data_IF_272451600906
#
_entry.id   IF_272451600906
#
_cell.length_a   1.000
_cell.length_b   1.000
_cell.length_c   1.000
_cell.angle_alpha   90.00
_cell.angle_beta   90.00
_cell.angle_gamma   90.00
#
_symmetry.space_group_name_H-M   'P 1'
#
loop_
_entity.id
_entity.type
_entity.pdbx_description
1 polymer ?
#
# COMPACT_ATOMS: atom_id res chain seq x y z
N UNK A 1 -10.87 23.80 -19.29
CA UNK A 1 -10.92 22.81 -18.06
C UNK A 1 -9.18 22.86 -18.22
N UNK A 2 -8.57 22.46 -19.07
CA UNK A 2 -7.14 22.58 -19.02
C UNK A 2 -5.94 23.19 -18.19
N UNK A 3 -6.37 24.35 -18.50
CA UNK A 3 -6.00 25.96 -17.06
C UNK A 3 -6.40 25.30 -15.62
N UNK A 4 -7.38 25.29 -15.64
CA UNK A 4 -7.50 24.42 -14.19
C UNK A 4 -7.12 23.40 -13.34
N UNK A 5 -6.78 21.78 -14.61
CA UNK A 5 -5.89 21.20 -14.02
C UNK A 5 -4.51 21.43 -14.35
N UNK A 6 -3.79 21.86 -14.61
CA UNK A 6 -2.46 22.35 -14.71
C UNK A 6 -2.35 23.58 -13.53
N UNK A 7 -3.61 24.18 -12.97
CA UNK A 7 -2.89 25.02 -11.46
C UNK A 7 -3.10 24.02 -10.68
N UNK A 8 -4.45 22.93 -10.52
CA UNK A 8 -4.64 22.09 -9.54
C UNK A 8 -3.17 21.03 -9.10
N UNK A 9 -2.59 20.75 -10.61
CA UNK A 9 -1.19 20.21 -10.06
C UNK A 9 -0.14 20.79 -10.03
N UNK A 10 0.53 22.33 -10.16
CA UNK A 10 1.01 22.83 -9.87
C UNK A 10 1.09 23.18 -8.51
N UNK A 11 -0.25 23.37 -8.05
CA UNK A 11 -0.71 24.24 -6.60
C UNK A 11 -0.08 22.81 -5.33
N UNK A 12 -0.21 21.78 -5.98
CA UNK A 12 0.46 20.63 -5.40
C UNK A 12 1.77 20.37 -5.77
N UNK A 13 1.94 20.49 -6.58
CA UNK A 13 3.61 19.96 -6.74
C UNK A 13 4.62 21.04 -6.26
N UNK A 14 4.26 22.00 -5.87
CA UNK A 14 5.10 23.32 -4.71
C UNK A 14 4.37 24.01 -3.66
N UNK A 15 3.25 23.12 -2.91
CA UNK A 15 2.63 23.19 -2.17
C UNK A 15 2.16 24.90 -1.63
N UNK A 16 1.07 25.16 -2.68
CA UNK A 16 0.79 26.41 -2.70
C UNK A 16 -0.35 26.93 -1.40
N UNK A 17 -0.40 27.87 -1.14
CA UNK A 17 0.40 29.44 -0.94
C UNK A 17 1.36 29.47 -1.35
N UNK A 18 2.47 29.19 -1.79
CA UNK A 18 3.98 29.50 -1.35
C UNK A 18 4.67 30.20 -2.42
N UNK A 19 6.24 31.06 -1.91
CA UNK A 19 6.97 31.64 -2.44
C UNK A 19 7.68 30.72 -3.93
N UNK A 20 7.27 29.18 -3.59
CA UNK A 20 7.87 28.60 -4.76
C UNK A 20 7.40 28.46 -5.83
N UNK A 21 5.78 28.41 -5.31
CA UNK A 21 4.78 28.27 -6.59
C UNK A 21 4.62 29.27 -7.56
N UNK A 22 4.83 30.89 -6.65
CA UNK A 22 4.55 32.14 -7.82
C UNK A 22 5.92 31.68 -8.42
N UNK A 23 6.92 31.50 -7.78
CA UNK A 23 8.31 31.50 -8.87
C UNK A 23 8.17 30.67 -10.15
N UNK A 24 7.72 29.17 -9.99
CA UNK A 24 7.52 28.30 -10.80
C UNK A 24 6.44 29.14 -11.91
N UNK A 25 4.90 29.55 -11.42
CA UNK A 25 4.18 30.48 -12.62
C UNK A 25 4.89 31.65 -13.55
N UNK A 26 6.01 32.40 -12.97
CA UNK A 26 6.68 33.55 -13.76
C UNK A 26 8.05 32.88 -14.32
N UNK A 27 8.26 31.66 -13.52
CA UNK A 27 9.10 30.74 -15.39
C UNK A 27 8.65 30.29 -16.46
N UNK A 28 6.87 30.03 -15.85
CA UNK A 28 6.52 29.65 -17.30
C UNK A 28 5.95 30.62 -18.06
N UNK A 29 6.11 32.05 -17.76
CA UNK A 29 5.45 33.33 -18.19
C UNK A 29 4.66 34.15 -17.88
N UNK A 30 4.46 35.40 -18.65
CA UNK A 30 3.98 36.15 -17.57
C UNK A 30 2.06 36.38 -18.15
N UNK A 31 1.36 35.16 -18.14
CA UNK A 31 0.15 35.04 -19.02
C UNK A 31 -1.00 35.67 -18.10
N UNK A 32 -2.16 35.79 -18.53
CA UNK A 32 -3.51 36.53 -17.74
C UNK A 32 -3.51 35.66 -16.52
N UNK A 33 -3.93 34.15 -16.80
CA UNK A 33 -3.82 33.27 -16.16
C UNK A 33 -2.67 33.25 -14.58
N UNK A 34 -1.57 32.91 -14.92
CA UNK A 34 -0.64 33.02 -14.02
C UNK A 34 -0.56 34.33 -13.52
N UNK A 35 -0.69 35.51 -13.61
CA UNK A 35 -1.12 36.60 -13.07
C UNK A 35 -2.06 36.85 -12.21
N UNK A 36 -3.37 35.86 -12.38
CA UNK A 36 -4.47 35.73 -11.43
C UNK A 36 -4.18 34.59 -10.64
N UNK A 37 -3.32 33.46 -10.76
CA UNK A 37 -3.03 32.51 -9.90
C UNK A 37 -1.72 33.03 -8.77
N UNK A 38 -1.11 34.25 -9.16
CA UNK A 38 0.28 35.14 -8.73
C UNK A 38 -0.54 35.83 -7.38
N UNK A 39 -1.43 36.34 -7.75
CA UNK A 39 -2.48 37.04 -7.08
C UNK A 39 -3.15 36.60 -6.23
N UNK A 40 -4.06 35.50 -6.46
CA UNK A 40 -4.54 34.07 -5.51
C UNK A 40 -3.78 33.97 -4.50
N UNK A 41 -2.51 33.73 -4.98
CA UNK A 41 -1.45 33.15 -3.78
C UNK A 41 -1.15 34.15 -3.12
N UNK A 42 -0.90 35.49 -3.33
CA UNK A 42 -0.50 36.10 -2.55
C UNK A 42 -1.86 36.84 -1.27
N UNK A 43 -3.05 36.87 -2.01
CA UNK A 43 -4.30 36.82 -1.09
C UNK A 43 -4.74 35.61 -0.44
N UNK A 44 -4.29 34.39 -0.53
CA UNK A 44 -4.10 33.54 0.48
C UNK A 44 -3.07 33.26 1.77
N UNK A 45 -2.50 33.72 1.21
CA UNK A 45 -0.94 34.08 1.88
C UNK A 45 -0.74 35.26 3.19
N UNK A 46 -1.21 36.26 2.60
CA UNK A 46 -1.08 37.76 3.57
C UNK A 46 -2.58 37.98 4.11
N UNK A 47 -3.95 37.86 3.32
CA UNK A 47 -5.55 38.25 3.77
C UNK A 47 -5.63 39.25 2.94
N UNK A 48 -4.66 40.06 1.94
CA UNK A 48 -5.01 41.19 1.30
C UNK A 48 -5.79 41.26 0.34
N UNK A 49 -7.31 41.73 0.54
CA UNK A 49 -8.13 41.43 -0.94
C UNK A 49 -7.92 42.42 -1.76
N UNK A 50 -7.01 43.55 -1.48
CA UNK A 50 -6.51 43.80 -2.75
C UNK A 50 -6.25 43.42 -4.15
N UNK A 51 -5.51 42.32 -3.66
CA UNK A 51 -4.89 41.42 -4.80
C UNK A 51 -6.10 40.36 -5.49
N UNK A 52 -7.09 40.17 -4.77
CA UNK A 52 -8.50 39.24 -5.73
C UNK A 52 -8.87 40.78 -6.39
N UNK A 53 -9.17 42.04 -5.79
CA UNK A 53 -9.82 42.95 -6.54
C UNK A 53 -9.08 43.56 -7.76
N UNK A 54 -7.89 43.25 -7.69
CA UNK A 54 -6.79 43.60 -9.11
C UNK A 54 -7.17 42.42 -10.18
N UNK A 55 -7.79 40.64 -9.58
CA UNK A 55 -7.96 39.75 -10.52
C UNK A 55 -9.02 40.16 -10.65
N UNK A 56 -9.81 40.70 -10.31
CA UNK A 56 -11.16 41.55 -10.99
C UNK A 56 -11.45 42.06 -11.79
N UNK A 57 -10.46 43.03 -11.61
CA UNK A 57 -9.90 44.34 -12.97
C UNK A 57 -9.50 43.48 -14.27
N UNK A 58 -8.58 43.02 -13.86
CA UNK A 58 -7.72 42.03 -14.73
C UNK A 58 -8.84 41.23 -15.59
N UNK A 59 -9.59 40.64 -14.86
CA UNK A 59 -10.60 39.72 -15.76
C UNK A 59 -11.56 40.70 -16.48
N UNK A 60 -11.94 41.42 -16.19
CA UNK A 60 -13.03 42.26 -16.69
C UNK A 60 -12.43 42.97 -18.12
N UNK A 61 -10.68 43.87 -17.49
CA UNK A 61 -10.12 44.23 -19.07
C UNK A 61 -9.63 43.68 -19.88
N UNK A 62 -10.34 42.24 -20.31
CA UNK A 62 -9.89 41.49 -20.72
C UNK A 62 -10.91 40.04 -21.58
N UNK A 63 -10.81 39.89 -22.68
CA UNK A 63 -11.86 38.94 -23.16
C UNK A 63 -12.24 37.55 -22.05
N UNK A 64 -13.50 37.55 -22.57
CA UNK A 64 -14.40 36.59 -21.49
C UNK A 64 -14.04 35.15 -22.11
N UNK A 65 -13.61 34.26 -21.42
CA UNK A 65 -13.41 32.96 -21.37
C UNK A 65 -14.14 32.34 -20.83
N UNK A 66 -14.57 31.13 -20.92
CA UNK A 66 -14.99 29.75 -20.01
C UNK A 66 -13.96 30.06 -18.37
N UNK A 67 -12.72 30.08 -18.77
CA UNK A 67 -11.67 29.84 -17.73
C UNK A 67 -12.04 31.16 -16.83
N UNK A 68 -11.82 32.49 -17.54
CA UNK A 68 -11.80 33.83 -17.35
C UNK A 68 -13.17 34.16 -16.33
N UNK A 69 -14.33 33.45 -16.84
CA UNK A 69 -15.43 33.77 -16.28
C UNK A 69 -15.62 33.19 -15.32
N UNK A 70 -14.85 32.23 -15.25
CA UNK A 70 -15.05 30.73 -13.75
C UNK A 70 -14.01 31.33 -13.01
N UNK A 71 -13.04 31.99 -13.26
CA UNK A 71 -12.36 32.04 -12.10
C UNK A 71 -12.79 33.66 -11.44
N UNK A 72 -13.58 34.46 -12.21
CA UNK A 72 -14.09 35.98 -11.66
C UNK A 72 -15.15 35.27 -10.62
N UNK A 73 -16.45 34.30 -10.86
CA UNK A 73 -17.13 33.66 -9.90
C UNK A 73 -15.97 33.15 -8.57
N UNK A 74 -15.33 32.47 -9.01
CA UNK A 74 -13.90 31.73 -7.84
C UNK A 74 -13.45 32.94 -6.97
N UNK A 75 -13.27 34.61 -7.53
CA UNK A 75 -12.64 35.50 -7.06
C UNK A 75 -13.35 36.00 -6.54
N UNK A 76 -15.05 35.95 -7.19
CA UNK A 76 -15.98 36.71 -5.94
C UNK A 76 -16.60 35.96 -4.92
N UNK A 77 -16.64 34.69 -4.92
CA UNK A 77 -16.48 33.85 -3.83
C UNK A 77 -15.74 34.37 -2.70
N UNK A 78 -14.19 33.95 -2.82
CA UNK A 78 -13.48 34.30 -1.70
C UNK A 78 -13.19 35.81 -1.39
N UNK A 79 -13.75 37.09 -2.41
CA UNK A 79 -13.99 38.01 -1.68
C UNK A 79 -15.49 38.90 -0.64
N UNK A 80 -15.97 38.12 -1.25
CA UNK A 80 -17.81 37.95 -0.78
C UNK A 80 -17.66 37.32 0.39
N UNK A 81 -16.78 36.02 0.77
CA UNK A 81 -16.97 35.12 1.66
C UNK A 81 -18.91 34.73 1.75
N UNK A 82 -19.27 34.46 0.84
CA UNK A 82 -20.75 34.49 1.44
C UNK A 82 -21.00 32.62 0.88
N UNK A 83 -21.26 32.44 1.64
CA UNK A 83 -21.41 30.60 1.80
C UNK A 83 -22.44 29.74 0.55
N UNK A 84 -23.63 30.50 0.00
CA UNK A 84 -23.80 29.96 -1.41
C UNK A 84 -22.88 30.06 -2.51
N UNK A 85 -22.44 31.52 -2.34
CA UNK A 85 -21.30 31.53 -3.76
C UNK A 85 -19.97 30.60 -3.76
N UNK A 86 -19.22 30.17 -2.77
CA UNK A 86 -18.87 29.24 -2.37
C UNK A 86 -18.85 27.59 -2.48
N UNK A 87 -20.23 27.43 -2.04
CA UNK A 87 -21.14 25.93 -2.77
C UNK A 87 -21.35 25.96 -3.72
N UNK A 88 -21.83 26.58 -4.52
CA UNK A 88 -21.83 26.99 -6.17
C UNK A 88 -20.66 26.69 -6.94
N UNK A 89 -19.32 27.42 -6.40
CA UNK A 89 -18.48 27.22 -6.68
C UNK A 89 -17.55 26.08 -6.71
N UNK A 90 -17.69 25.26 -5.40
CA UNK A 90 -17.20 24.05 -5.21
C UNK A 90 -17.84 23.69 -6.16
N UNK A 91 -18.65 23.03 -6.26
CA UNK A 91 -19.30 21.94 -7.10
C UNK A 91 -19.10 22.49 -8.74
N UNK A 92 -18.86 23.41 -9.04
CA UNK A 92 -17.95 23.73 -10.59
C UNK A 92 -16.71 23.22 -10.34
N UNK A 93 -15.94 23.49 -9.16
CA UNK A 93 -14.75 22.73 -9.48
C UNK A 93 -14.39 21.18 -8.82
N UNK A 94 -15.41 20.96 -8.80
CA UNK A 94 -15.98 19.58 -7.69
C UNK A 94 -14.21 18.10 -8.24
N UNK A 95 -14.03 18.68 -9.36
CA UNK A 95 -12.59 17.97 -10.16
C UNK A 95 -11.19 18.33 -9.66
N UNK A 96 -11.45 19.33 -9.08
CA UNK A 96 -9.54 19.93 -8.92
C UNK A 96 -9.54 20.06 -7.46
N UNK A 97 -9.29 19.04 -6.73
CA UNK A 97 -8.71 18.52 -5.18
C UNK A 97 -8.44 19.66 -4.31
N UNK A 98 -7.26 20.53 -4.77
CA UNK A 98 -6.80 21.78 -4.66
C UNK A 98 -7.88 23.47 -4.24
N UNK A 99 -8.37 23.23 -5.39
CA UNK A 99 -10.04 24.29 -5.24
C UNK A 99 -10.31 24.06 -4.56
N UNK A 100 -11.01 22.90 -4.30
CA UNK A 100 -12.09 22.15 -3.25
C UNK A 100 -12.05 22.53 -1.64
N UNK A 101 -10.28 21.93 -1.71
CA UNK A 101 -9.96 21.93 -0.16
C UNK A 101 -9.56 23.66 0.48
N UNK A 102 -9.19 24.66 -0.97
CA UNK A 102 -9.23 25.84 -0.05
C UNK A 102 -10.62 26.39 0.02
N UNK A 103 -11.95 26.04 -0.61
CA UNK A 103 -13.02 26.82 -0.34
C UNK A 103 -13.71 25.85 0.92
N UNK A 104 -13.20 24.95 1.20
CA UNK A 104 -13.50 24.05 2.47
C UNK A 104 -13.19 24.77 3.22
N UNK A 105 -11.83 25.08 3.39
CA UNK A 105 -11.39 26.24 4.77
C UNK A 105 -12.07 27.42 4.76
N UNK A 106 -12.10 27.76 3.55
CA UNK A 106 -13.06 29.03 4.00
C UNK A 106 -14.48 29.09 4.30
N UNK A 107 -15.18 28.25 3.60
CA UNK A 107 -16.66 27.73 4.21
C UNK A 107 -16.51 26.99 5.87
N UNK A 108 -15.12 25.93 6.38
CA UNK A 108 -15.59 26.46 7.43
C UNK A 108 -14.95 27.38 8.30
N UNK A 109 -14.20 28.65 7.67
CA UNK A 109 -14.20 29.60 8.37
C UNK A 109 -15.19 30.54 8.79
N UNK A 110 -16.44 30.29 8.00
CA UNK A 110 -17.90 30.30 7.61
C UNK A 110 -18.20 29.96 9.39
N UNK A 111 -18.25 28.70 9.99
CA UNK A 111 -18.74 27.74 10.53
C UNK A 111 -19.90 26.83 9.43
N UNK A 112 -19.57 27.10 8.39
CA UNK A 112 -20.39 26.01 7.43
C UNK A 112 -19.99 24.35 7.62
N UNK A 113 -20.89 23.64 7.81
CA UNK A 113 -20.41 22.16 8.26
C UNK A 113 -20.15 21.52 6.98
N UNK A 114 -19.08 21.53 6.17
CA UNK A 114 -18.57 21.13 4.94
C UNK A 114 -18.70 19.46 4.53
N UNK A 115 -19.19 18.87 5.75
CA UNK A 115 -19.21 17.02 6.21
C UNK A 115 -21.21 17.15 4.77
N UNK A 116 -21.57 17.41 4.81
CA UNK A 116 -22.81 18.06 3.93
C UNK A 116 -22.84 17.72 2.28
N UNK A 117 -21.16 18.39 1.93
CA UNK A 117 -21.02 18.42 0.41
C UNK A 117 -20.06 17.68 0.02
N UNK A 118 -19.79 16.44 0.69
CA UNK A 118 -18.87 15.65 0.66
C UNK A 118 -19.80 13.71 0.39
N UNK A 119 -19.59 13.34 -0.58
CA UNK A 119 -19.55 11.90 -1.08
C UNK A 119 -19.35 11.35 -0.32
N UNK A 120 -20.79 10.33 0.27
CA UNK A 120 -20.40 9.28 1.27
C UNK A 120 -20.31 8.12 0.84
N UNK A 121 -19.21 7.49 0.75
CA UNK A 121 -19.02 5.89 0.33
C UNK A 121 -18.87 5.01 2.26
N UNK A 122 -19.35 3.87 2.00
CA UNK A 122 -19.49 2.80 2.97
C UNK A 122 -18.38 1.84 2.54
N UNK A 123 -17.71 1.43 3.13
CA UNK A 123 -16.76 0.41 3.01
C UNK A 123 -17.29 -0.84 4.64
N UNK A 124 -17.75 -1.66 4.20
CA UNK A 124 -18.67 -2.16 5.28
C UNK A 124 -19.27 -1.43 5.92
N UNK A 125 -18.94 -1.08 6.95
CA UNK A 125 -19.47 -0.43 8.08
C UNK A 125 -18.79 1.23 8.56
N UNK A 126 -17.58 1.37 8.05
CA UNK A 126 -16.94 2.42 7.90
C UNK A 126 -17.62 3.50 6.70
N UNK A 127 -17.68 4.84 6.95
CA UNK A 127 -17.81 6.01 6.17
C UNK A 127 -17.06 6.67 5.93
N UNK A 128 -16.71 6.29 4.49
CA UNK A 128 -15.45 7.32 4.01
C UNK A 128 -15.94 8.94 3.73
N UNK A 129 -15.92 9.68 3.72
CA UNK A 129 -16.41 11.12 2.91
C UNK A 129 -15.06 11.50 1.81
N UNK A 130 -15.43 12.03 0.81
CA UNK A 130 -14.60 12.45 -0.44
C UNK A 130 -15.35 13.44 -0.72
N UNK A 131 -14.42 14.60 -1.41
CA UNK A 131 -14.21 16.01 -1.17
C UNK A 131 -15.17 15.91 -2.67
N UNK A 132 -14.87 14.81 -3.80
CA UNK A 132 -15.64 14.90 -4.94
C UNK A 132 -15.84 13.39 -5.45
N UNK A 133 -17.00 13.22 -6.50
CA UNK A 133 -17.11 11.86 -7.06
C UNK A 133 -16.02 11.66 -7.99
N UNK A 134 -14.48 12.07 -9.01
CA UNK A 134 -13.90 11.77 -9.60
C UNK A 134 -12.85 10.85 -8.37
N UNK A 135 -13.08 11.04 -6.43
CA UNK A 135 -12.56 10.64 -5.88
C UNK A 135 -12.64 9.31 -5.34
N UNK A 136 -14.22 9.09 -5.45
CA UNK A 136 -14.73 8.01 -5.33
C UNK A 136 -14.42 6.81 -6.35
N UNK A 137 -14.02 7.19 -7.51
CA UNK A 137 -13.70 6.68 -8.78
C UNK A 137 -12.32 6.16 -8.46
N UNK A 138 -11.78 7.28 -8.11
CA UNK A 138 -10.01 6.39 -7.99
C UNK A 138 -10.05 5.62 -6.78
N UNK A 139 -10.87 6.03 -5.53
CA UNK A 139 -11.02 4.88 -4.87
C UNK A 139 -11.56 3.37 -5.18
N UNK A 140 -12.50 3.51 -5.73
CA UNK A 140 -12.82 2.19 -6.41
C UNK A 140 -11.78 1.11 -7.48
N UNK A 141 -11.02 2.25 -7.73
CA UNK A 141 -9.81 1.67 -9.09
C UNK A 141 -8.90 1.66 -8.49
N UNK A 142 -8.69 1.83 -7.04
CA UNK A 142 -7.23 1.83 -6.64
C UNK A 142 -6.09 2.33 -7.06
N UNK A 143 -6.41 3.53 -7.90
CA UNK A 143 -5.81 4.90 -8.00
C UNK A 143 -5.53 5.87 -7.45
N UNK A 144 -6.29 6.07 -5.95
CA UNK A 144 -6.22 7.12 -4.86
C UNK A 144 -5.33 7.56 -4.79
N UNK A 145 -4.73 8.67 -4.92
CA UNK A 145 -3.01 9.10 -4.37
C UNK A 145 -3.05 9.61 -2.81
N UNK A 146 -2.47 8.82 -1.99
CA UNK A 146 -2.43 9.31 -0.81
C UNK A 146 -1.81 9.78 -0.41
N UNK A 147 -1.69 11.07 -0.30
CA UNK A 147 -0.29 12.72 -0.36
C UNK A 147 -0.56 13.25 0.92
N UNK A 148 -1.90 13.53 1.54
CA UNK A 148 -1.99 13.89 2.95
C UNK A 148 -2.20 13.08 4.44
N UNK A 149 -2.63 13.55 5.56
CA UNK A 149 -2.46 13.13 6.76
C UNK A 149 -3.93 13.27 7.27
N UNK A 150 -4.70 13.65 6.24
CA UNK A 150 -6.45 13.74 6.82
C UNK A 150 -6.80 12.39 6.90
N UNK A 151 -7.44 12.56 7.66
CA UNK A 151 -7.99 11.22 8.94
C UNK A 151 -8.99 10.28 7.25
N UNK A 152 -9.65 10.73 6.26
CA UNK A 152 -10.44 10.01 5.26
C UNK A 152 -9.12 9.57 4.44
N UNK A 153 -8.19 10.60 4.13
CA UNK A 153 -6.88 9.59 3.20
C UNK A 153 -6.28 8.85 4.00
N UNK A 154 -6.07 8.80 5.13
CA UNK A 154 -5.51 7.68 6.34
C UNK A 154 -6.38 6.48 6.02
N UNK A 155 -7.64 6.77 6.19
CA UNK A 155 -8.56 5.46 6.19
C UNK A 155 -8.38 5.00 5.04
N UNK A 156 -8.66 5.14 3.85
CA UNK A 156 -7.96 4.89 2.79
C UNK A 156 -7.27 3.63 2.90
N UNK A 157 -5.87 4.46 3.21
CA UNK A 157 -4.61 4.22 3.39
C UNK A 157 -4.40 2.68 4.18
N UNK A 158 -5.12 2.75 5.32
CA UNK A 158 -5.34 1.63 6.19
C UNK A 158 -6.50 0.14 5.65
N UNK A 159 -7.55 0.72 4.56
CA UNK A 159 -8.07 0.06 3.97
C UNK A 159 -7.47 -0.91 2.70
N UNK A 160 -6.90 -0.27 1.77
CA UNK A 160 -5.79 -0.58 0.96
C UNK A 160 -4.41 -1.11 1.64
N UNK A 161 -4.24 -1.24 2.69
CA UNK A 161 -3.33 -2.25 3.24
C UNK A 161 -3.56 -3.14 3.71
N UNK A 162 -5.09 -3.83 4.39
CA UNK A 162 -5.82 -4.87 4.70
C UNK A 162 -6.30 -5.47 3.47
N UNK A 163 -6.74 -5.07 2.38
CA UNK A 163 -7.19 -5.17 1.71
C UNK A 163 -5.59 -5.87 0.68
N UNK A 164 -4.44 -5.81 0.42
CA UNK A 164 -3.39 -5.79 -0.57
C UNK A 164 -3.03 -7.55 0.75
N UNK A 165 -3.22 -7.40 1.64
CA UNK A 165 -2.80 -8.66 2.88
C UNK A 165 -3.22 -9.27 2.72
N UNK A 166 -4.97 -9.37 2.71
CA UNK A 166 -6.13 -10.08 2.43
C UNK A 166 -5.93 -10.90 0.74
N UNK A 167 -5.36 -10.18 -0.14
CA UNK A 167 -5.62 -10.41 -1.89
C UNK A 167 -4.41 -11.05 -1.64
N UNK A 168 -3.21 -10.84 -0.70
CA UNK A 168 -1.49 -12.03 -0.93
C UNK A 168 -1.86 -12.86 0.08
N UNK A 169 -2.94 -13.49 0.90
CA UNK A 169 -3.33 -14.16 1.31
C UNK A 169 -3.94 -15.03 0.63
N UNK A 170 -4.94 -14.96 0.31
CA UNK A 170 -5.94 -15.94 -0.61
C UNK A 170 -4.84 -16.25 -1.80
N UNK A 171 -3.94 -15.79 -2.74
CA UNK A 171 -2.91 -15.71 -3.53
C UNK A 171 -2.63 -16.99 -2.95
N UNK A 172 -2.06 -17.01 -1.79
CA UNK A 172 -1.48 -18.27 -0.98
C UNK A 172 -2.23 -19.61 -1.30
N UNK A 173 -3.24 -19.02 -0.95
CA UNK A 173 -4.64 -20.56 -0.62
C UNK A 173 -4.70 -20.86 -2.63
N UNK A 174 -4.60 -20.29 -3.38
CA UNK A 174 -4.78 -20.94 -4.24
C UNK A 174 -3.62 -21.41 -5.79
N UNK A 175 -2.54 -20.83 -4.45
CA UNK A 175 -1.21 -21.94 -5.20
C UNK A 175 -1.03 -23.25 -5.05
N UNK A 176 -0.66 -24.28 -5.53
CA UNK A 176 -0.67 -25.81 -5.06
C UNK A 176 0.45 -26.05 -4.21
N UNK A 177 1.30 -25.16 -4.60
CA UNK A 177 2.78 -25.40 -3.95
C UNK A 177 3.03 -24.54 -2.22
N UNK A 178 2.07 -24.54 -1.55
CA UNK A 178 2.41 -23.52 -0.43
C UNK A 178 3.38 -24.63 1.05
N UNK A 179 3.94 -23.51 1.46
CA UNK A 179 4.84 -23.40 2.25
C UNK A 179 3.59 -23.25 3.77
N UNK A 180 3.88 -24.25 4.43
CA UNK A 180 2.96 -24.05 5.80
C UNK A 180 3.90 -22.70 6.44
N UNK A 181 5.00 -22.53 7.05
CA UNK A 181 5.41 -21.51 7.49
C UNK A 181 5.19 -20.22 6.63
N UNK A 182 5.48 -20.35 5.18
CA UNK A 182 4.65 -19.11 4.75
C UNK A 182 3.49 -18.61 4.91
N UNK A 183 2.31 -19.48 4.67
CA UNK A 183 1.32 -19.06 5.36
C UNK A 183 1.27 -18.10 6.72
N UNK A 184 1.76 -18.98 7.48
CA UNK A 184 1.35 -18.55 9.32
C UNK A 184 1.65 -16.77 8.93
N UNK A 185 3.26 -16.92 8.28
CA UNK A 185 3.98 -15.96 8.69
C UNK A 185 3.13 -14.48 7.93
N UNK A 186 2.32 -15.14 6.88
CA UNK A 186 1.18 -14.15 6.28
C UNK A 186 0.13 -13.96 6.45
N UNK A 187 -0.35 -14.84 7.24
CA UNK A 187 -1.63 -13.90 8.55
C UNK A 187 -1.25 -13.24 9.37
N UNK A 188 0.10 -13.36 9.87
CA UNK A 188 0.81 -12.70 11.26
C UNK A 188 0.63 -11.25 10.56
N UNK A 189 1.05 -11.18 9.77
CA UNK A 189 1.31 -10.15 8.52
C UNK A 189 -0.09 -9.32 8.63
N UNK A 190 -1.70 -10.23 8.38
CA UNK A 190 -2.57 -9.65 7.84
C UNK A 190 -3.24 -9.07 9.71
N UNK A 191 -2.57 -9.94 10.10
CA UNK A 191 -3.58 -9.35 11.70
C UNK A 191 -2.86 -7.91 12.53
N UNK A 192 -1.51 -8.36 11.98
CA UNK A 192 -0.87 -6.87 12.64
C UNK A 192 -1.01 -5.51 12.13
N UNK A 193 -1.62 -5.76 10.27
CA UNK A 193 -2.48 -4.52 9.58
C UNK A 193 -3.19 -4.25 10.08
N UNK A 194 -4.18 -5.38 10.93
CA UNK A 194 -5.96 -5.25 10.95
C UNK A 194 -5.37 -4.58 12.88
N UNK A 195 -4.67 -5.04 13.32
CA UNK A 195 -4.52 -4.10 14.54
C UNK A 195 -4.26 -2.92 14.56
N UNK A 196 -3.23 -2.03 13.16
CA UNK A 196 -2.88 -1.14 12.84
C UNK A 196 -3.95 -0.21 12.75
N UNK A 197 -4.74 -0.79 11.96
CA UNK A 197 -6.15 -0.28 11.51
C UNK A 197 -7.37 0.06 12.50
N UNK A 198 -7.34 -1.30 13.57
CA UNK A 198 -8.36 -0.81 14.76
C UNK A 198 -7.79 0.04 15.54
N UNK A 199 -6.52 -0.14 16.01
CA UNK A 199 -5.95 1.22 16.75
C UNK A 199 -6.16 2.34 16.10
N UNK A 200 -6.01 2.62 14.99
CA UNK A 200 -6.39 4.13 14.30
C UNK A 200 -7.46 4.24 14.07
N UNK A 201 -8.62 3.76 14.32
CA UNK A 201 -9.68 3.46 14.24
C UNK A 201 -10.51 4.18 15.87
N UNK A 202 -9.40 3.33 16.78
CA UNK A 202 -10.12 3.34 18.52
C UNK A 202 -9.21 4.93 18.60
N UNK A 203 -8.29 5.19 18.29
CA UNK A 203 -7.90 6.54 18.23
C UNK A 203 -8.23 8.34 17.82
N UNK A 204 -9.67 7.63 16.65
CA UNK A 204 -10.37 8.40 16.61
C UNK A 204 -11.75 8.31 17.18
N UNK A 205 -11.97 7.50 17.60
CA UNK A 205 -13.23 7.32 18.59
C UNK A 205 -14.41 6.50 17.54
N UNK A 206 -14.14 6.37 16.50
CA UNK A 206 -14.82 4.86 15.01
C UNK A 206 -14.53 3.76 15.77
N UNK A 207 -15.18 2.71 15.68
CA UNK A 207 -15.76 1.14 16.13
C UNK A 207 -16.00 0.55 14.81
N UNK A 208 -15.46 -0.44 14.36
CA UNK A 208 -15.83 -1.58 12.96
C UNK A 208 -16.04 -2.87 13.69
N UNK A 209 -16.97 -3.36 13.51
CA UNK A 209 -17.69 -4.86 14.12
C UNK A 209 -16.83 -5.47 13.00
N UNK A 210 -16.66 -5.34 11.45
CA UNK A 210 -16.00 -5.57 10.51
C UNK A 210 -14.94 -6.03 10.70
N UNK A 211 -14.09 -5.01 10.93
CA UNK A 211 -12.79 -5.36 11.31
C UNK A 211 -12.40 -6.39 12.56
N UNK A 212 -13.18 -6.50 13.55
CA UNK A 212 -13.28 -6.97 14.53
C UNK A 212 -13.55 -8.63 14.53
N UNK A 213 -14.14 -8.78 13.56
CA UNK A 213 -14.90 -10.30 13.06
C UNK A 213 -13.57 -10.72 12.34
N UNK A 214 -12.87 -10.13 11.72
CA UNK A 214 -11.40 -10.58 10.68
C UNK A 214 -10.85 -10.59 11.13
N UNK A 215 -10.28 -10.35 12.49
CA UNK A 215 -9.21 -10.14 12.85
C UNK A 215 -9.52 -11.25 13.76
N UNK A 216 -10.72 -11.77 14.55
CA UNK A 216 -10.97 -13.01 15.14
C UNK A 216 -10.32 -14.50 14.09
N UNK A 217 -11.39 -13.91 13.36
CA UNK A 217 -11.24 -15.12 12.06
C UNK A 217 -9.71 -15.51 11.61
N UNK A 218 -9.09 -14.51 11.70
CA UNK A 218 -7.79 -14.88 10.97
C UNK A 218 -6.65 -15.24 12.40
N UNK A 219 -6.98 -14.72 13.72
CA UNK A 219 -6.60 -15.08 14.86
C UNK A 219 -6.78 -17.11 14.88
N UNK A 220 -7.91 -17.03 14.76
CA UNK A 220 -8.45 -18.58 14.88
C UNK A 220 -7.69 -19.75 13.56
N UNK A 221 -7.84 -19.18 11.94
CA UNK A 221 -6.29 -19.27 11.14
C UNK A 221 -5.30 -19.61 11.66
N UNK A 222 -4.33 -18.65 12.85
CA UNK A 222 -3.72 -18.45 12.58
C UNK A 222 -3.42 -19.96 14.34
N UNK A 223 -4.10 -20.04 14.75
CA UNK A 223 -3.85 -21.03 15.77
C UNK A 223 -4.26 -22.48 15.23
N UNK A 224 -4.92 -22.70 14.28
CA UNK A 224 -4.91 -24.16 13.15
C UNK A 224 -3.81 -24.30 12.72
N UNK A 225 -2.88 -23.58 12.31
CA UNK A 225 -1.76 -23.75 11.42
C UNK A 225 -0.58 -23.96 12.57
N UNK A 226 -0.84 -23.55 13.63
CA UNK A 226 0.06 -23.81 14.13
C UNK A 226 -0.03 -24.86 15.20
N UNK A 227 -1.15 -25.41 15.66
CA UNK A 227 -1.74 -26.61 16.42
C UNK A 227 -1.64 -27.58 15.27
N UNK A 228 -1.58 -27.61 14.07
CA UNK A 228 -1.97 -28.91 13.06
C UNK A 228 -3.53 -28.78 13.82
N UNK A 229 -4.56 -29.87 12.66
CA UNK A 229 -5.58 -30.03 12.49
C UNK A 229 -6.23 -30.06 13.90
N UNK A 230 -6.90 -29.36 14.25
CA UNK A 230 -7.87 -29.21 15.60
C UNK A 230 -9.44 -29.81 15.09
N UNK A 231 -9.74 -30.57 16.02
CA UNK A 231 -10.82 -31.79 15.37
C UNK A 231 -12.43 -30.65 15.43
N UNK A 232 -12.35 -29.26 15.86
CA UNK A 232 -13.81 -28.76 15.68
C UNK A 232 -13.55 -27.20 14.99
N UNK A 233 -11.99 -27.12 13.79
CA UNK A 233 -11.78 -25.97 12.97
C UNK A 233 -12.90 -25.78 11.75
N UNK A 234 -13.92 -24.88 11.90
CA UNK A 234 -14.24 -23.75 10.96
C UNK A 234 -13.37 -23.44 10.02
N UNK A 235 -13.82 -23.19 8.75
CA UNK A 235 -12.84 -22.33 7.65
C UNK A 235 -13.89 -20.90 7.72
N UNK A 236 -12.87 -19.75 8.09
CA UNK A 236 -13.94 -18.75 8.55
C UNK A 236 -14.84 -18.51 6.81
N UNK A 237 -15.84 -17.67 7.10
CA UNK A 237 -16.66 -17.58 6.03
C UNK A 237 -15.92 -16.36 4.57
N UNK A 238 -14.93 -15.58 5.27
CA UNK A 238 -14.40 -14.51 4.20
C UNK A 238 -13.24 -15.73 3.67
N UNK A 239 -12.59 -16.66 3.92
CA UNK A 239 -12.05 -17.91 3.40
C UNK A 239 -12.50 -19.35 2.91
N UNK A 240 -13.99 -19.29 3.41
CA UNK A 240 -14.97 -20.17 2.30
C UNK A 240 -14.33 -20.59 0.93
N UNK A 241 -13.77 -19.67 0.24
CA UNK A 241 -14.11 -20.21 -0.84
C UNK A 241 -12.70 -21.18 -1.56
N UNK A 242 -11.74 -20.82 0.01
CA UNK A 242 -10.61 -21.81 -0.41
C UNK A 242 -10.24 -22.73 0.53
N UNK A 243 -11.40 -23.39 1.41
CA UNK A 243 -11.81 -24.18 2.42
C UNK A 243 -11.09 -25.57 1.97
N UNK A 244 -11.27 -25.84 0.65
CA UNK A 244 -10.17 -27.49 0.37
C UNK A 244 -8.73 -27.55 0.75
N UNK A 245 -8.33 -26.09 0.08
CA UNK A 245 -7.15 -25.80 -0.17
C UNK A 245 -6.25 -25.47 1.34
N UNK A 246 -6.75 -24.83 2.26
CA UNK A 246 -6.79 -24.92 3.64
C UNK A 246 -6.86 -26.12 4.63
N UNK A 247 -7.98 -26.98 4.43
CA UNK A 247 -8.49 -28.20 4.92
C UNK A 247 -6.93 -28.78 4.68
N UNK A 248 -6.63 -28.82 3.14
CA UNK A 248 -5.60 -29.58 3.06
C UNK A 248 -3.96 -29.32 3.18
N UNK A 249 -3.86 -27.79 3.04
CA UNK A 249 -3.17 -27.44 4.33
C UNK A 249 -2.17 -27.66 5.68
N UNK A 250 -3.59 -27.70 6.01
CA UNK A 250 -3.81 -28.33 7.75
C UNK A 250 -3.44 -29.51 7.76
N UNK A 251 -3.89 -30.12 7.17
CA UNK A 251 -3.42 -32.26 7.16
C UNK A 251 -2.01 -32.42 6.41
N UNK A 252 -1.56 -31.38 6.12
CA UNK A 252 0.00 -31.23 5.43
C UNK A 252 0.88 -31.87 6.87
N UNK A 253 1.61 -33.12 7.00
CA UNK A 253 2.61 -33.50 7.61
C UNK A 253 3.25 -32.54 7.58
N UNK A 254 3.85 -31.20 8.76
CA UNK A 254 4.94 -30.90 8.74
C UNK A 254 6.03 -31.53 9.43
N UNK A 255 6.73 -31.90 7.86
CA UNK A 255 7.94 -32.64 7.98
C UNK A 255 9.04 -32.07 8.68
N UNK A 256 9.34 -32.67 10.28
CA UNK A 256 10.21 -32.38 10.77
C UNK A 256 11.38 -31.98 10.61
N UNK A 257 12.15 -31.33 10.18
CA UNK A 257 13.31 -31.34 9.69
C UNK A 257 14.08 -32.47 10.66
N UNK A 258 14.38 -32.74 11.77
CA UNK A 258 15.55 -33.67 12.39
C UNK A 258 15.23 -35.00 12.08
N UNK A 259 13.37 -35.58 11.49
CA UNK A 259 12.88 -36.70 10.78
C UNK A 259 13.33 -36.48 10.14
N UNK A 260 13.08 -36.01 9.08
CA UNK A 260 13.45 -35.56 7.51
C UNK A 260 15.12 -35.45 7.17
N UNK A 261 16.11 -34.94 7.79
CA UNK A 261 17.57 -35.20 8.04
C UNK A 261 17.96 -36.85 8.37
N UNK A 262 17.39 -37.17 9.88
CA UNK A 262 17.35 -38.55 9.82
C UNK A 262 17.14 -39.82 9.20
N UNK A 263 16.12 -39.37 7.94
CA UNK A 263 15.94 -40.29 7.12
C UNK A 263 16.63 -39.97 5.78
N UNK A 264 16.96 -39.10 5.75
CA UNK A 264 18.25 -38.69 4.48
C UNK A 264 19.30 -38.97 5.13
N UNK A 265 19.72 -39.00 5.84
CA UNK A 265 21.07 -39.79 6.63
C UNK A 265 21.10 -41.33 6.43
N UNK A 266 19.63 -41.81 6.87
CA UNK A 266 19.39 -43.25 7.33
C UNK A 266 19.49 -43.56 5.58
N UNK A 267 19.62 -43.27 4.46
CA UNK A 267 18.97 -43.70 2.95
C UNK A 267 20.70 -43.34 2.59
N UNK A 268 21.28 -42.42 2.89
CA UNK A 268 22.68 -42.17 3.39
C UNK A 268 23.59 -43.64 3.36
N UNK A 269 23.37 -43.57 4.36
CA UNK A 269 24.16 -44.51 5.14
C UNK A 269 23.73 -45.95 4.18
N UNK A 270 22.64 -46.26 4.05
CA UNK A 270 22.20 -47.24 3.16
C UNK A 270 22.95 -47.80 1.97
N UNK A 271 23.16 -47.03 1.05
CA UNK A 271 23.64 -46.69 0.12
C UNK A 271 25.18 -46.84 0.21
N UNK A 272 25.50 -46.18 0.99
CA UNK A 272 27.42 -46.27 1.55
C UNK A 272 27.54 -47.62 1.82
N UNK A 273 26.65 -47.88 2.64
CA UNK A 273 26.78 -49.64 3.46
C UNK A 273 26.84 -50.74 2.39
N UNK A 274 26.10 -50.74 1.28
CA UNK A 274 25.57 -51.64 -0.02
C UNK A 274 27.48 -51.92 -0.14
N UNK A 275 28.11 -53.32 -0.12
CA UNK A 275 29.42 -53.23 -0.63
C UNK A 275 29.08 -53.53 -2.20
N UNK A 276 29.70 -52.33 -2.52
CA UNK A 276 30.18 -52.21 -4.07
C UNK A 276 30.82 -53.06 -4.50
N UNK A 277 30.26 -54.14 -4.90
CA UNK A 277 31.01 -54.99 -5.83
C UNK A 277 31.29 -54.62 -7.11
N UNK A 278 32.96 -54.29 -6.75
CA UNK A 278 33.75 -53.45 -7.85
C UNK A 278 34.51 -54.89 -7.94
N UNK A 279 33.81 -55.07 -9.54
CA UNK A 279 34.27 -56.38 -10.58
C UNK A 279 35.19 -55.17 -11.29
N UNK A 280 36.91 -54.87 -10.48
CA UNK A 280 37.96 -54.39 -10.80
C UNK A 280 38.44 -55.50 -11.58
N UNK A 281 39.06 -55.59 -13.17
CA UNK A 281 39.55 -56.36 -14.02
C UNK A 281 41.07 -56.32 -13.35
N UNK A 282 41.19 -57.54 -13.47
CA UNK A 282 42.46 -57.81 -13.19
C UNK A 282 43.65 -56.89 -14.05
N UNK A 283 45.03 -55.57 -13.85
CA UNK A 283 45.46 -55.25 -14.57
C UNK A 283 46.59 -56.45 -14.12
N UNK A 284 47.49 -56.33 -14.80
CA UNK A 284 49.20 -57.39 -14.26
C UNK A 284 50.24 -55.88 -14.71
N UNK A 285 51.16 -56.31 -14.10
CA UNK A 285 52.45 -55.92 -13.52
C UNK A 285 52.64 -54.13 -14.26
N UNK A 286 52.01 -53.09 -14.04
CA UNK A 286 52.52 -51.31 -13.70
C UNK A 286 52.59 -51.02 -12.47
N UNK A 287 52.23 -51.82 -11.29
CA UNK A 287 52.09 -51.09 -10.40
C UNK A 287 53.50 -50.79 -9.96
N UNK A 288 53.90 -51.56 -9.74
CA UNK A 288 55.45 -51.63 -9.14
C UNK A 288 56.54 -50.78 -9.27
N UNK A 289 56.27 -49.88 -10.74
CA UNK A 289 57.13 -48.91 -11.49
C UNK A 289 56.46 -47.28 -10.71
N UNK A 290 55.61 -47.48 -10.43
CA UNK A 290 54.87 -46.11 -10.12
C UNK A 290 54.29 -45.77 -8.67
N UNK A 291 55.15 -46.98 -7.40
CA UNK A 291 54.55 -46.53 -6.31
C UNK A 291 56.00 -46.27 -5.80
N UNK A 292 57.16 -45.92 -6.30
CA UNK A 292 58.29 -44.92 -5.94
C UNK A 292 58.00 -43.69 -6.32
N UNK A 293 57.10 -43.31 -7.29
CA UNK A 293 56.86 -41.81 -7.74
C UNK A 293 55.83 -41.40 -7.32
N UNK A 294 54.92 -41.95 -6.63
CA UNK A 294 53.45 -41.24 -5.62
C UNK A 294 54.19 -41.31 -4.47
N UNK A 295 53.91 -39.87 -4.23
CA UNK A 295 54.08 -39.65 -3.00
C UNK A 295 52.30 -39.25 -2.37
N UNK A 296 51.61 -39.86 -1.69
CA UNK A 296 50.44 -40.03 -1.12
C UNK A 296 50.51 -38.73 -0.12
N UNK A 297 49.79 -37.96 0.05
CA UNK A 297 49.59 -36.97 1.04
C UNK A 297 49.51 -37.60 2.23
N UNK A 298 49.94 -37.19 3.40
CA UNK A 298 49.55 -37.17 4.34
C UNK A 298 48.23 -36.90 5.08
N UNK A 299 47.44 -38.47 5.23
CA UNK A 299 46.00 -37.91 5.62
C UNK A 299 46.48 -37.37 7.03
N UNK A 300 45.91 -36.01 6.72
CA UNK A 300 46.33 -35.30 8.39
C UNK A 300 44.79 -34.31 7.82
N UNK A 301 43.57 -34.61 7.75
CA UNK A 301 42.86 -33.81 7.76
C UNK A 301 41.30 -34.94 8.79
N UNK A 302 40.74 -34.36 9.35
CA UNK A 302 39.80 -35.16 10.54
C UNK A 302 38.82 -34.37 8.87
N UNK A 303 37.74 -35.33 8.73
CA UNK A 303 36.29 -35.09 7.95
C UNK A 303 36.16 -33.98 8.07
N UNK A 304 35.79 -33.70 9.28
CA UNK A 304 35.80 -32.11 9.89
C UNK A 304 36.21 -30.73 8.99
N UNK A 305 37.33 -30.77 8.80
CA UNK A 305 38.17 -29.64 8.02
C UNK A 305 37.41 -29.74 6.44
N UNK A 306 36.89 -30.87 6.21
CA UNK A 306 36.23 -31.37 5.13
C UNK A 306 35.28 -30.45 4.78
N UNK A 307 34.47 -30.94 5.75
CA UNK A 307 32.65 -30.13 5.82
C UNK A 307 32.87 -28.61 6.21
N UNK A 308 33.79 -27.96 7.01
CA UNK A 308 33.54 -26.25 6.88
C UNK A 308 34.00 -26.16 6.04
N UNK A 309 35.15 -26.29 4.43
CA UNK A 309 34.98 -25.64 3.64
C UNK A 309 33.88 -25.79 2.45
N UNK A 310 32.88 -26.74 2.73
CA UNK A 310 31.68 -27.18 1.87
C UNK A 310 30.81 -25.74 2.51
N UNK A 311 30.95 -25.17 3.30
CA UNK A 311 29.61 -24.10 3.75
C UNK A 311 28.88 -24.45 3.83
N UNK A 312 28.37 -25.74 4.56
CA UNK A 312 27.20 -26.93 4.87
C UNK A 312 26.65 -25.85 6.27
N UNK A 313 26.24 -24.94 6.39
CA UNK A 313 25.35 -24.59 8.12
C UNK A 313 24.24 -24.55 7.96
#
# INVERSE_FOLDING_TARGET
MDTFSKFDNLRKIHNFPSKTYRNALRKTGLTLENKLEIDTSKYIEFGVSSYLKKNKRLIKNNEQSPFTNLYLEYTEALLTKCCDLIVKIRNKLQNFTNFIEKLDEELSSLDFDTSTLKFKYQWHDLEILFSGEGRVKEFLNKTFIIQDTKYNTLLVKHIYNVEKKREQLEKLFKNENYRIRCIREKIKVYINSLNQFIKFLESNYVESEYLNKIKRDCESLEEAFSQGKTVDFSVPELFKNYEESIIKALNTPIKDKKKTRNQILNEFEDYFSKPIEMNIPFLPEFYDIAFDFIKFPEVTKSLEEIFTKLDLK
#
